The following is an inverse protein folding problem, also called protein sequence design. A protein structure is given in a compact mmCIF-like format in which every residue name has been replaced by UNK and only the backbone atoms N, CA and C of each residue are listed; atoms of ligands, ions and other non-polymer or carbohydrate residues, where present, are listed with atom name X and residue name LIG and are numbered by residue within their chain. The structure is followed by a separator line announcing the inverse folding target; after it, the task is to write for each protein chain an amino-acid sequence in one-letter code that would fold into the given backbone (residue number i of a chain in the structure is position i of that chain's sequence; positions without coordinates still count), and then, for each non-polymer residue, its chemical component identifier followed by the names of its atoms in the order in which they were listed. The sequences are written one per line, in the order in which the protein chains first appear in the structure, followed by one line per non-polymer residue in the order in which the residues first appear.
data_IF_543182340185
#
_entry.id   IF_543182340185
#
_cell.length_a   1.000
_cell.length_b   1.000
_cell.length_c   1.000
_cell.angle_alpha   90.00
_cell.angle_beta   90.00
_cell.angle_gamma   90.00
#
_symmetry.space_group_name_H-M   'P 1'
#
loop_
_entity.id
_entity.type
_entity.pdbx_description
1 polymer ?
#
# COMPACT_ATOMS: atom_id res chain seq x y z
N UNK A 1 -3.70 7.78 22.09
CA UNK A 1 -2.68 6.69 22.27
C UNK A 1 -1.21 7.81 21.92
N UNK A 2 -0.66 7.54 23.97
CA UNK A 2 -0.03 8.26 24.22
C UNK A 2 1.82 7.55 23.72
N UNK A 3 2.29 9.21 23.20
CA UNK A 3 4.04 8.50 22.98
C UNK A 3 5.07 9.55 23.35
N UNK A 4 6.25 8.92 23.29
CA UNK A 4 7.45 9.92 23.94
C UNK A 4 6.91 11.47 23.81
N UNK A 5 6.48 11.93 22.50
CA UNK A 5 6.75 13.60 22.08
C UNK A 5 5.41 14.49 23.19
N UNK A 6 4.43 13.57 23.48
CA UNK A 6 3.00 13.81 23.74
C UNK A 6 3.27 13.47 25.54
N UNK A 7 3.96 13.22 25.93
CA UNK A 7 4.92 13.25 27.12
C UNK A 7 5.80 14.31 27.30
N UNK A 8 6.23 15.29 26.39
CA UNK A 8 7.40 16.41 25.95
C UNK A 8 6.00 17.02 26.43
N UNK A 9 4.82 16.91 25.42
CA UNK A 9 4.00 18.20 25.32
C UNK A 9 3.38 18.21 26.68
N UNK A 10 2.97 17.56 27.40
CA UNK A 10 2.69 17.04 28.42
C UNK A 10 3.46 18.10 30.10
N UNK A 11 4.64 17.87 30.12
CA UNK A 11 5.35 18.37 30.53
C UNK A 11 5.63 19.67 30.37
N UNK A 12 5.86 20.36 28.96
CA UNK A 12 5.85 21.45 29.43
C UNK A 12 4.52 22.11 29.40
N UNK A 13 3.63 21.71 28.93
CA UNK A 13 2.16 22.10 29.45
C UNK A 13 1.59 22.26 30.83
N UNK A 14 2.24 21.00 31.76
CA UNK A 14 1.84 21.26 33.61
C UNK A 14 3.41 21.57 34.38
N UNK A 15 4.59 21.48 33.66
CA UNK A 15 5.39 22.20 34.73
C UNK A 15 6.59 22.81 34.02
N UNK A 16 6.32 23.50 32.75
CA UNK A 16 6.73 24.32 32.36
C UNK A 16 8.22 23.64 31.64
N UNK A 17 8.61 22.52 31.67
CA UNK A 17 9.68 21.76 31.25
C UNK A 17 9.56 21.23 29.88
N UNK A 18 10.96 21.35 28.97
CA UNK A 18 11.10 21.27 28.11
C UNK A 18 12.37 20.33 28.02
N UNK A 19 11.59 19.07 27.87
CA UNK A 19 12.44 17.51 27.38
C UNK A 19 12.85 17.38 25.89
N UNK A 20 13.95 17.34 26.02
CA UNK A 20 14.61 16.79 24.48
C UNK A 20 13.74 15.47 24.52
N UNK A 21 13.35 15.26 23.46
CA UNK A 21 12.68 13.69 22.77
C UNK A 21 13.47 12.48 22.98
N UNK A 22 15.03 12.44 22.45
CA UNK A 22 15.48 11.55 23.04
C UNK A 22 15.41 11.20 24.50
N UNK A 23 15.69 12.12 25.24
CA UNK A 23 16.14 12.29 26.75
C UNK A 23 14.92 11.15 27.56
N UNK A 24 13.60 12.18 26.79
CA UNK A 24 12.43 11.49 27.65
C UNK A 24 11.51 9.66 27.05
N UNK A 25 12.15 9.24 25.75
CA UNK A 25 12.20 8.24 25.19
C UNK A 25 13.42 7.37 26.37
N UNK A 26 14.51 7.53 26.76
CA UNK A 26 15.50 6.70 27.57
C UNK A 26 14.71 7.15 28.94
N UNK A 27 14.32 7.99 29.63
CA UNK A 27 13.24 8.18 30.81
C UNK A 27 12.31 7.01 30.89
N UNK A 28 11.47 6.93 29.86
CA UNK A 28 9.70 6.38 29.61
C UNK A 28 10.68 5.17 29.42
N UNK A 29 11.53 4.63 28.50
CA UNK A 29 11.98 3.52 28.78
C UNK A 29 12.63 2.89 30.26
N UNK A 30 13.45 3.74 30.66
CA UNK A 30 13.94 3.14 32.45
C UNK A 30 13.00 3.27 33.53
N UNK A 31 11.58 3.98 33.29
CA UNK A 31 10.29 4.25 33.72
C UNK A 31 10.01 2.47 33.76
N UNK A 32 10.08 2.06 32.92
CA UNK A 32 9.60 0.34 32.93
C UNK A 32 8.59 0.06 31.22
N UNK A 33 8.58 1.78 30.73
CA UNK A 33 7.80 1.46 29.94
C UNK A 33 8.18 0.96 28.65
N UNK A 34 7.21 -0.06 27.70
CA UNK A 34 8.11 -0.14 26.12
C UNK A 34 6.86 0.48 25.14
N UNK A 35 7.80 0.52 23.93
CA UNK A 35 6.73 0.54 23.01
C UNK A 35 6.30 -0.63 22.22
N UNK A 36 4.59 -0.48 22.50
CA UNK A 36 4.26 -2.02 21.88
C UNK A 36 3.40 -1.25 20.56
N UNK A 37 3.96 -1.50 19.34
CA UNK A 37 3.59 -1.02 18.09
C UNK A 37 1.58 -1.38 18.49
N UNK A 38 0.99 -0.45 18.13
CA UNK A 38 -0.86 -0.73 18.05
C UNK A 38 -0.95 -2.40 16.96
N UNK A 39 -1.92 -2.90 17.13
CA UNK A 39 -2.24 -3.39 16.72
C UNK A 39 -2.74 -3.73 15.46
N UNK A 40 -2.07 -3.85 14.44
CA UNK A 40 -2.06 -3.57 12.32
C UNK A 40 -3.08 -3.64 12.56
N UNK A 41 -4.20 -1.84 11.94
CA UNK A 41 -5.71 -2.15 11.55
C UNK A 41 -5.91 -3.08 10.66
N UNK A 42 -6.53 -4.33 10.92
CA UNK A 42 -6.60 -5.23 9.82
C UNK A 42 -6.99 -5.33 8.42
N UNK A 43 -6.44 -5.60 7.44
CA UNK A 43 -6.48 -4.98 6.09
C UNK A 43 -7.61 -4.96 5.47
N UNK A 44 -8.54 -6.05 5.94
CA UNK A 44 -9.62 -6.16 6.12
C UNK A 44 -10.64 -5.24 6.41
N UNK A 45 -10.54 -5.04 7.61
CA UNK A 45 -11.39 -3.99 8.58
C UNK A 45 -11.60 -2.88 7.63
N UNK A 46 -12.38 -2.78 6.63
CA UNK A 46 -12.90 -1.35 6.20
C UNK A 46 -14.00 -1.38 6.81
N UNK A 47 -13.65 0.77 7.32
CA UNK A 47 -15.06 1.05 7.42
C UNK A 47 -16.26 1.08 7.19
N UNK A 48 -17.27 1.07 7.95
CA UNK A 48 -18.67 1.06 7.92
C UNK A 48 -19.07 1.65 6.60
N UNK A 49 -18.79 2.83 5.67
CA UNK A 49 -18.89 3.68 5.11
C UNK A 49 -18.48 2.42 3.37
N UNK A 50 -17.03 2.54 3.55
CA UNK A 50 -16.42 1.84 2.60
C UNK A 50 -16.81 0.31 2.37
N UNK A 51 -17.34 -0.76 3.19
CA UNK A 51 -17.80 -1.59 3.30
C UNK A 51 -19.20 -1.45 2.25
N UNK A 52 -20.09 -0.49 2.58
CA UNK A 52 -21.22 -0.54 1.71
C UNK A 52 -21.31 0.45 0.70
N UNK A 53 -20.03 0.62 0.05
CA UNK A 53 -19.40 0.81 -0.89
C UNK A 53 -19.27 -0.13 -1.68
N UNK A 54 -18.77 -0.71 -1.33
CA UNK A 54 -18.12 -2.39 -1.73
C UNK A 54 -19.11 -3.05 -1.88
N UNK A 55 -20.37 -3.18 -0.90
CA UNK A 55 -21.37 -4.26 -1.30
C UNK A 55 -22.09 -3.08 -2.48
N UNK A 56 -22.55 -2.36 -2.47
CA UNK A 56 -23.35 -1.94 -3.62
C UNK A 56 -22.88 -1.50 -5.07
N UNK A 57 -21.60 -1.72 -5.01
CA UNK A 57 -20.79 -1.98 -6.24
C UNK A 57 -20.49 -3.26 -6.90
N UNK A 58 -20.49 -4.01 -5.67
CA UNK A 58 -20.84 -5.69 -5.95
C UNK A 58 -22.17 -5.68 -6.32
N UNK A 59 -22.85 -5.25 -5.81
CA UNK A 59 -24.62 -5.24 -6.47
C UNK A 59 -25.14 -4.41 -8.05
N UNK A 60 -24.28 -3.38 -7.85
CA UNK A 60 -23.60 -3.25 -9.73
C UNK A 60 -23.42 -3.91 -10.78
N UNK A 61 -22.57 -4.63 -10.21
CA UNK A 61 -21.31 -5.75 -11.30
C UNK A 61 -22.17 -6.78 -11.19
N UNK A 62 -23.30 -7.60 -10.18
CA UNK A 62 -23.52 -8.68 -10.45
C UNK A 62 -24.61 -9.38 -11.94
N UNK A 63 -25.40 -8.07 -11.50
CA UNK A 63 -26.06 -8.35 -12.73
C UNK A 63 -26.01 -8.90 -14.54
N UNK A 64 -24.22 -7.83 -14.44
CA UNK A 64 -23.85 -7.62 -15.61
C UNK A 64 -22.91 -9.11 -15.62
N UNK A 65 -23.33 -10.24 -15.49
CA UNK A 65 -23.31 -11.68 -15.37
C UNK A 65 -23.93 -12.82 -16.17
N UNK A 66 -23.31 -13.49 -16.90
CA UNK A 66 -24.19 -14.55 -17.36
C UNK A 66 -23.84 -15.89 -16.11
N UNK A 67 -24.36 -16.63 -16.88
CA UNK A 67 -25.37 -18.06 -15.94
C UNK A 67 -23.62 -19.09 -15.61
N UNK A 68 -22.51 -18.38 -16.37
CA UNK A 68 -20.91 -19.23 -16.08
C UNK A 68 -20.53 -18.08 -15.48
N UNK A 69 -20.85 -16.99 -15.06
CA UNK A 69 -20.26 -15.95 -14.46
C UNK A 69 -19.09 -15.41 -15.57
N UNK A 70 -19.55 -15.42 -16.82
CA UNK A 70 -18.59 -14.50 -17.55
C UNK A 70 -19.36 -13.03 -17.64
N UNK A 71 -18.91 -11.65 -17.63
CA UNK A 71 -19.71 -10.39 -18.11
C UNK A 71 -20.51 -10.50 -19.62
N UNK A 72 -21.88 -9.93 -19.63
CA UNK A 72 -22.18 -9.53 -20.17
C UNK A 72 -21.88 -8.80 -21.68
N UNK A 73 -21.99 -7.57 -21.04
CA UNK A 73 -21.41 -6.49 -21.43
C UNK A 73 -20.04 -5.98 -21.23
N UNK A 74 -18.56 -6.69 -21.88
CA UNK A 74 -17.68 -6.24 -22.10
C UNK A 74 -17.50 -4.75 -20.80
N UNK A 75 -16.15 -4.99 -19.98
CA UNK A 75 -15.81 -3.98 -19.14
C UNK A 75 -14.41 -3.72 -19.07
N UNK A 76 -13.95 -2.89 -19.18
CA UNK A 76 -12.29 -2.70 -19.78
C UNK A 76 -11.91 -1.99 -18.31
N UNK A 77 -10.95 -2.58 -17.55
CA UNK A 77 -10.75 -2.11 -16.25
C UNK A 77 -9.51 -1.27 -16.51
N UNK A 78 -8.97 -0.59 -16.20
CA UNK A 78 -7.86 0.88 -16.17
C UNK A 78 -7.03 0.65 -14.96
N UNK A 79 -6.06 0.05 -14.55
CA UNK A 79 -5.00 0.28 -13.73
C UNK A 79 -3.69 0.93 -13.48
N UNK A 80 -3.33 1.89 -12.92
CA UNK A 80 -2.14 2.29 -12.34
C UNK A 80 -0.96 1.43 -11.84
N UNK A 81 -0.28 0.74 -12.64
CA UNK A 81 1.32 0.27 -11.99
C UNK A 81 2.82 0.88 -12.18
N UNK A 82 2.98 0.85 -10.58
CA UNK A 82 4.55 1.57 -10.50
C UNK A 82 5.30 0.34 -10.36
N UNK A 83 6.08 0.34 -11.71
CA UNK A 83 7.35 -0.29 -11.36
C UNK A 83 8.45 0.52 -10.88
N UNK A 84 9.51 -0.05 -10.19
CA UNK A 84 11.01 0.56 -9.50
C UNK A 84 12.00 0.17 -10.43
N UNK A 85 12.77 0.81 -10.96
CA UNK A 85 14.04 0.45 -12.04
C UNK A 85 15.01 0.33 -11.09
N UNK A 86 14.98 -0.29 -9.61
CA UNK A 86 15.77 -1.44 -8.56
C UNK A 86 14.79 -1.92 -7.72
N UNK A 87 14.31 -3.04 -8.55
CA UNK A 87 13.60 -4.55 -7.90
C UNK A 87 14.53 -5.07 -6.62
N UNK A 88 15.44 -4.24 -6.42
CA UNK A 88 16.16 -4.90 -5.04
C UNK A 88 15.66 -4.94 -4.07
N UNK A 89 15.21 -5.44 -2.75
CA UNK A 89 14.63 -4.97 -1.32
C UNK A 89 15.61 -4.05 -0.86
N UNK A 90 15.22 -2.86 -0.02
CA UNK A 90 16.27 -2.35 0.49
C UNK A 90 17.34 -2.53 1.49
N UNK A 91 16.50 -3.87 2.73
CA UNK A 91 16.96 -4.88 3.37
C UNK A 91 16.96 -6.04 2.26
N UNK A 92 18.05 -7.04 2.21
CA UNK A 92 18.13 -8.27 1.77
C UNK A 92 19.35 -8.84 1.70
N UNK A 93 19.54 -10.22 3.13
CA UNK A 93 20.65 -10.71 2.91
C UNK A 93 21.30 -11.20 2.24
N UNK A 94 22.89 -10.73 1.93
CA UNK A 94 23.66 -10.97 0.90
C UNK A 94 24.73 -12.13 1.79
N UNK A 95 25.07 -13.12 1.23
CA UNK A 95 26.72 -13.26 1.88
C UNK A 95 27.40 -12.40 1.85
N UNK A 96 28.89 -12.65 2.78
CA UNK A 96 29.66 -11.13 3.31
C UNK A 96 30.90 -11.16 1.69
N UNK A 97 31.17 -12.21 0.93
CA UNK A 97 31.67 -12.45 -0.21
C UNK A 97 31.05 -11.69 -1.33
N UNK A 98 29.59 -11.34 -1.31
CA UNK A 98 29.29 -10.51 -2.55
C UNK A 98 28.84 -8.99 -1.83
N UNK A 99 29.66 -8.50 -3.20
CA UNK A 99 29.26 -6.92 -3.23
C UNK A 99 28.05 -7.01 -4.33
N UNK A 100 26.92 -5.84 -3.58
CA UNK A 100 26.55 -5.65 -4.17
C UNK A 100 26.66 -4.28 -5.72
N UNK A 101 26.84 -4.67 -6.81
CA UNK A 101 26.50 -4.07 -7.73
C UNK A 101 25.03 -3.17 -8.33
N UNK A 102 24.16 -3.45 -7.30
CA UNK A 102 22.94 -2.42 -8.02
C UNK A 102 22.59 -1.47 -6.78
N UNK A 103 22.68 0.05 -7.23
CA UNK A 103 22.23 1.06 -6.48
C UNK A 103 21.23 0.45 -5.94
N UNK A 104 21.40 1.64 -4.17
CA UNK A 104 20.71 0.76 -3.07
C UNK A 104 19.06 1.64 -3.36
N UNK A 105 18.20 1.57 -3.52
CA UNK A 105 16.94 2.44 -3.29
C UNK A 105 16.02 1.72 -4.40
N UNK A 106 15.10 2.67 -4.61
CA UNK A 106 13.89 2.32 -5.58
C UNK A 106 14.62 2.78 -7.14
N UNK A 107 15.20 3.22 -7.46
CA UNK A 107 16.05 3.67 -8.93
C UNK A 107 14.34 4.93 -9.34
N UNK A 108 14.12 5.25 -10.44
CA UNK A 108 13.25 5.60 -11.46
C UNK A 108 11.82 4.91 -11.10
N UNK A 109 11.18 5.65 -11.03
CA UNK A 109 9.59 4.96 -11.18
C UNK A 109 9.00 5.07 -12.15
N UNK A 110 8.56 4.20 -13.14
CA UNK A 110 7.61 3.93 -14.56
C UNK A 110 6.29 3.89 -13.52
N UNK A 111 5.63 4.34 -14.06
CA UNK A 111 3.63 4.57 -14.10
C UNK A 111 3.60 3.73 -15.55
N UNK A 112 3.02 2.80 -15.41
CA UNK A 112 2.17 2.25 -16.61
C UNK A 112 0.71 2.02 -16.82
N UNK A 113 0.02 2.97 -17.20
CA UNK A 113 -1.81 2.34 -17.51
C UNK A 113 -1.67 1.36 -18.35
N UNK A 114 -2.42 0.49 -17.24
CA UNK A 114 -2.77 -0.69 -18.84
C UNK A 114 -4.58 -1.34 -18.71
N UNK A 115 -5.44 -1.50 -19.60
CA UNK A 115 -5.86 -1.85 -19.70
C UNK A 115 -6.54 -2.62 -19.95
N UNK A 116 -7.28 -4.33 -19.48
CA UNK A 116 -6.68 -5.26 -19.51
C UNK A 116 -7.99 -5.89 -19.82
N UNK A 117 -8.43 -6.19 -21.49
CA UNK A 117 -9.88 -6.39 -22.30
C UNK A 117 -10.10 -7.87 -22.38
N UNK A 118 -11.18 -8.19 -22.10
CA UNK A 118 -12.00 -9.66 -22.32
C UNK A 118 -13.24 -9.60 -22.62
N UNK A 119 -13.94 -10.57 -23.81
CA UNK A 119 -13.60 -12.11 -24.00
C UNK A 119 -14.35 -12.12 -25.39
N UNK A 120 -13.95 -12.54 -26.65
CA UNK A 120 -15.02 -12.40 -27.50
C UNK A 120 -14.41 -13.75 -28.86
N UNK A 121 -14.94 -15.21 -29.25
CA UNK A 121 -16.06 -15.48 -28.90
C UNK A 121 -16.15 -16.24 -26.87
N UNK A 122 -16.04 -17.17 -26.93
CA UNK A 122 -14.39 -18.42 -26.44
C UNK A 122 -13.23 -17.40 -26.35
N UNK A 123 -12.90 -16.52 -27.26
CA UNK A 123 -11.57 -16.34 -27.60
C UNK A 123 -11.25 -14.43 -27.19
N UNK A 124 -10.82 -14.39 -25.90
CA UNK A 124 -10.22 -12.25 -25.84
C UNK A 124 -9.91 -11.94 -27.04
N UNK A 125 -10.18 -10.79 -26.67
CA UNK A 125 -10.16 -10.06 -28.28
C UNK A 125 -9.71 -8.16 -27.09
N UNK A 126 -8.47 -8.23 -26.92
CA UNK A 126 -8.06 -6.40 -26.66
C UNK A 126 -7.13 -6.06 -27.86
N UNK A 127 -7.61 -4.83 -27.85
CA UNK A 127 -6.27 -3.94 -28.89
C UNK A 127 -5.89 -2.96 -28.14
N UNK A 128 -4.67 -2.90 -28.20
CA UNK A 128 -3.81 -2.14 -28.14
C UNK A 128 -4.28 -0.44 -28.69
N UNK A 129 -4.19 0.50 -27.68
CA UNK A 129 -4.20 2.00 -28.32
C UNK A 129 -3.06 2.46 -29.05
N UNK A 130 -3.37 3.12 -30.40
CA UNK A 130 -2.77 3.79 -30.81
C UNK A 130 -1.60 4.94 -30.03
N UNK A 131 -0.32 4.17 -30.02
CA UNK A 131 0.51 5.11 -29.31
C UNK A 131 0.84 4.41 -27.84
N UNK A 132 0.23 2.94 -27.29
CA UNK A 132 0.52 2.02 -26.07
C UNK A 132 2.34 1.75 -26.43
N UNK A 133 2.91 1.60 -25.44
CA UNK A 133 4.58 0.90 -25.20
C UNK A 133 3.81 -0.56 -25.80
N UNK A 134 4.62 -1.31 -26.66
CA UNK A 134 4.93 -2.45 -26.72
C UNK A 134 6.00 -3.01 -26.42
N UNK A 135 6.10 -3.79 -25.53
CA UNK A 135 7.40 -4.82 -25.71
C UNK A 135 7.44 -6.38 -25.99
#
# INVERSE_FOLDING_TARGET
MTNAAHVVDELQNVAGFTALLRTMRRVVKRLGFAYVPGPKPNIAADAAGTAKFREEYMMKKVPNRDHHRNPRTPEVFLDESYVNEHHVASRSWVPADRIRYATSGKGRRFCFVAGVLTRKNVGLRGTWVEGSFKF
#
